data_IF_815616157070
#
_entry.id   IF_815616157070
#
_cell.length_a   1.000
_cell.length_b   1.000
_cell.length_c   1.000
_cell.angle_alpha   90.00
_cell.angle_beta   90.00
_cell.angle_gamma   90.00
#
_symmetry.space_group_name_H-M   'P 1'
#
loop_
_entity.id
_entity.type
_entity.pdbx_description
1 polymer ?
#
# COMPACT_ATOMS: atom_id res chain seq x y z
N UNK A 1 19.91 73.39 -15.85
CA UNK A 1 20.85 71.72 -15.83
C UNK A 1 19.95 71.26 -14.79
N UNK A 2 18.52 70.86 -14.82
CA UNK A 2 18.06 69.89 -13.90
C UNK A 2 17.63 68.40 -13.82
N UNK A 3 18.22 67.97 -12.96
CA UNK A 3 18.47 66.31 -12.73
C UNK A 3 16.75 66.21 -12.08
N UNK A 4 16.39 65.64 -13.19
CA UNK A 4 15.27 64.74 -12.87
C UNK A 4 15.82 63.55 -11.95
N UNK A 5 15.57 63.74 -10.74
CA UNK A 5 15.26 62.07 -9.47
C UNK A 5 14.08 61.03 -10.07
N UNK A 6 14.52 60.16 -10.87
CA UNK A 6 13.49 58.94 -11.18
C UNK A 6 13.56 57.90 -9.86
N UNK A 7 11.94 58.30 -9.84
CA UNK A 7 11.62 57.41 -8.68
C UNK A 7 11.63 56.13 -9.26
N UNK A 8 11.93 55.37 -8.49
CA UNK A 8 12.25 53.97 -8.95
C UNK A 8 10.40 53.03 -8.36
N UNK A 9 9.63 52.69 -8.87
CA UNK A 9 8.39 51.86 -8.25
C UNK A 9 8.74 51.14 -7.39
N UNK A 10 8.65 50.99 -6.56
CA UNK A 10 9.05 49.74 -4.99
C UNK A 10 7.80 48.97 -5.82
N UNK A 11 8.45 47.83 -6.42
CA UNK A 11 8.15 46.55 -7.16
C UNK A 11 7.29 45.79 -5.85
N UNK A 12 5.91 46.44 -5.06
CA UNK A 12 4.95 45.51 -3.85
C UNK A 12 5.13 44.47 -4.04
N UNK A 13 6.16 43.29 -3.99
CA UNK A 13 6.32 41.69 -3.93
C UNK A 13 4.76 41.31 -3.19
N UNK A 14 4.16 41.06 -4.02
CA UNK A 14 3.21 40.28 -3.65
C UNK A 14 3.24 39.31 -2.28
N UNK A 15 2.43 39.28 -1.27
CA UNK A 15 2.81 39.14 0.18
C UNK A 15 2.87 37.32 -0.22
N UNK A 16 3.75 36.52 0.38
CA UNK A 16 3.98 35.23 0.45
C UNK A 16 2.13 34.76 1.10
N UNK A 17 1.27 34.81 0.78
CA UNK A 17 0.29 33.81 0.61
C UNK A 17 1.15 32.53 0.42
N UNK A 18 1.11 31.49 1.38
CA UNK A 18 1.37 29.98 1.07
C UNK A 18 0.23 29.58 0.42
N UNK A 19 0.24 29.59 -0.62
CA UNK A 19 -0.59 29.72 -1.81
C UNK A 19 -1.82 29.13 -1.52
N UNK A 20 -3.40 29.37 -1.35
CA UNK A 20 -4.07 28.57 -0.94
C UNK A 20 -4.48 27.27 -1.74
N UNK A 21 -3.99 27.54 -2.89
CA UNK A 21 -3.79 26.11 -3.42
C UNK A 21 -3.24 25.09 -2.62
N UNK A 22 -2.04 25.33 -2.20
CA UNK A 22 -0.66 24.16 -1.66
C UNK A 22 -1.59 24.10 -0.46
N UNK A 23 -1.79 24.74 0.60
CA UNK A 23 -2.91 24.32 1.69
C UNK A 23 -4.32 23.56 1.54
N UNK A 24 -4.85 23.89 0.08
CA UNK A 24 -5.97 22.86 -0.17
C UNK A 24 -5.66 21.59 -0.57
N UNK A 25 -4.29 21.63 -1.26
CA UNK A 25 -4.37 20.65 -1.61
C UNK A 25 -3.38 19.58 -0.18
N UNK A 26 -2.91 20.27 0.81
CA UNK A 26 -2.26 19.64 1.63
C UNK A 26 -3.48 19.17 2.94
N UNK A 27 -4.98 19.72 2.65
CA UNK A 27 -5.69 19.34 3.65
C UNK A 27 -6.80 18.25 3.11
N UNK A 28 -6.70 18.23 1.40
CA UNK A 28 -7.79 17.88 1.21
C UNK A 28 -6.43 16.16 0.98
N UNK A 29 -5.59 16.42 0.92
CA UNK A 29 -4.44 14.95 0.71
C UNK A 29 -4.92 14.58 2.50
N UNK A 30 -4.39 14.83 3.46
CA UNK A 30 -4.61 14.15 4.84
C UNK A 30 -5.81 14.05 5.01
N UNK A 31 -7.14 15.05 4.50
CA UNK A 31 -8.71 14.38 4.95
C UNK A 31 -8.55 13.02 4.03
N UNK A 32 -8.32 12.91 2.95
CA UNK A 32 -8.42 11.84 1.71
C UNK A 32 -7.99 10.27 2.31
N UNK A 33 -6.49 10.66 3.20
CA UNK A 33 -5.35 9.90 3.93
C UNK A 33 -6.54 8.82 4.82
N UNK A 34 -7.10 10.33 5.82
CA UNK A 34 -7.80 9.93 6.67
C UNK A 34 -9.24 9.22 6.34
N UNK A 35 -9.71 9.72 5.67
CA UNK A 35 -11.28 8.78 4.86
C UNK A 35 -10.67 7.02 5.08
N UNK A 36 -9.99 6.82 4.15
CA UNK A 36 -9.40 5.87 3.48
C UNK A 36 -8.92 5.27 5.10
N UNK A 37 -7.90 5.56 5.76
CA UNK A 37 -7.35 4.73 6.85
C UNK A 37 -8.74 4.63 8.22
N UNK A 38 -10.02 5.17 7.88
CA UNK A 38 -11.32 4.87 8.49
C UNK A 38 -11.94 4.19 7.85
N UNK A 39 -12.10 3.66 6.57
CA UNK A 39 -12.87 2.31 6.19
C UNK A 39 -12.98 1.06 6.91
N UNK A 40 -11.88 0.61 7.73
CA UNK A 40 -11.91 -0.69 8.37
C UNK A 40 -13.00 -0.33 9.24
N UNK A 41 -13.27 0.47 9.83
CA UNK A 41 -14.12 0.99 11.05
C UNK A 41 -15.78 0.93 11.09
N UNK A 42 -15.76 0.47 9.39
CA UNK A 42 -17.06 0.48 9.12
C UNK A 42 -17.77 -1.04 9.39
N UNK A 43 -16.59 -1.95 9.35
CA UNK A 43 -16.78 -3.07 9.83
C UNK A 43 -17.22 -3.32 11.06
N UNK A 44 -17.15 -2.65 12.22
CA UNK A 44 -17.81 -2.84 13.54
C UNK A 44 -19.40 -2.18 13.77
N UNK A 45 -19.65 -2.07 12.68
CA UNK A 45 -21.44 -2.04 12.27
C UNK A 45 -21.89 -3.60 11.73
N UNK A 46 -21.28 -4.22 11.45
CA UNK A 46 -21.46 -5.23 10.79
C UNK A 46 -22.54 -6.19 12.42
N UNK A 47 -23.74 -7.01 11.68
CA UNK A 47 -24.22 -7.88 12.81
C UNK A 47 -22.98 -8.62 13.28
N UNK A 48 -22.82 -9.68 12.94
CA UNK A 48 -21.50 -10.69 13.46
C UNK A 48 -20.28 -9.67 14.33
N UNK A 49 -20.44 -10.57 15.58
CA UNK A 49 -19.16 -10.05 16.54
C UNK A 49 -17.82 -10.43 15.92
N UNK A 50 -17.88 -12.12 15.16
CA UNK A 50 -16.38 -12.14 14.64
C UNK A 50 -16.07 -11.61 13.19
N UNK A 51 -17.15 -10.74 12.51
CA UNK A 51 -16.75 -10.02 11.15
C UNK A 51 -16.54 -8.55 11.56
N UNK A 52 -17.31 -7.91 12.91
CA UNK A 52 -16.46 -6.50 13.67
C UNK A 52 -15.10 -6.70 13.98
N UNK A 53 -14.78 -7.81 14.51
CA UNK A 53 -13.29 -7.27 15.21
C UNK A 53 -12.13 -8.27 13.75
N UNK A 54 -12.91 -8.78 13.17
CA UNK A 54 -11.56 -9.56 12.10
C UNK A 54 -11.93 -8.86 10.59
N UNK A 55 -12.85 -8.42 10.72
CA UNK A 55 -13.18 -7.48 8.83
C UNK A 55 -12.34 -5.93 9.67
N UNK A 56 -12.14 -5.45 10.61
CA UNK A 56 -11.88 -4.13 11.61
C UNK A 56 -9.89 -4.46 11.39
N UNK A 57 -9.66 -5.77 11.72
CA UNK A 57 -8.11 -6.03 12.37
C UNK A 57 -7.40 -5.73 10.75
N UNK A 58 -8.16 -7.02 9.61
CA UNK A 58 -7.71 -7.40 8.81
C UNK A 58 -7.53 -6.19 7.84
N UNK A 59 -8.71 -5.41 7.75
CA UNK A 59 -9.26 -3.93 7.25
C UNK A 59 -7.49 -3.28 7.10
N UNK A 60 -7.53 -2.94 8.47
CA UNK A 60 -6.32 -2.23 8.67
C UNK A 60 -4.95 -2.34 8.83
N UNK A 61 -4.88 -4.10 8.74
CA UNK A 61 -3.43 -4.49 8.13
C UNK A 61 -3.09 -4.65 6.92
N UNK A 62 -4.51 -4.84 5.98
CA UNK A 62 -4.27 -4.57 4.87
C UNK A 62 -4.06 -3.48 4.18
N UNK A 63 -4.88 -2.77 4.67
CA UNK A 63 -4.55 -1.56 4.11
C UNK A 63 -3.15 -0.64 4.37
N UNK A 64 -2.90 -1.13 5.81
CA UNK A 64 -1.44 -1.01 5.93
C UNK A 64 -0.34 -0.82 5.36
N UNK A 65 -0.50 -2.75 5.35
CA UNK A 65 0.34 -3.12 4.07
C UNK A 65 0.37 -2.67 2.68
N UNK A 66 -0.70 -1.84 2.22
CA UNK A 66 -0.62 -1.84 0.46
C UNK A 66 -0.45 -0.01 0.61
N UNK A 67 -0.46 0.21 1.59
CA UNK A 67 -0.05 1.71 1.81
C UNK A 67 1.62 1.70 1.93
N UNK A 68 2.21 1.04 2.92
CA UNK A 68 3.73 0.70 3.25
C UNK A 68 4.46 0.11 1.92
N UNK A 69 3.61 -0.63 1.60
CA UNK A 69 4.47 -1.43 0.08
C UNK A 69 4.30 -0.54 -1.21
N UNK A 70 3.18 0.14 -1.40
CA UNK A 70 3.14 0.97 -2.34
C UNK A 70 4.28 2.31 -2.45
N UNK A 71 4.52 2.61 -0.38
CA UNK A 71 5.42 3.74 -0.57
C UNK A 71 6.92 3.28 -0.84
N UNK A 72 7.32 1.82 -0.68
CA UNK A 72 8.43 1.03 -1.07
C UNK A 72 8.50 0.73 -2.60
N UNK A 73 7.90 0.53 -3.12
CA UNK A 73 7.83 0.43 -4.04
C UNK A 73 7.88 1.78 -5.23
N UNK A 74 7.08 2.55 -4.72
CA UNK A 74 7.35 4.02 -5.49
C UNK A 74 8.62 4.68 -5.06
N UNK A 75 9.77 4.42 -4.14
CA UNK A 75 11.36 4.89 -3.27
C UNK A 75 12.13 3.84 -4.57
N UNK A 76 11.74 2.78 -4.86
CA UNK A 76 11.96 2.01 -5.33
C UNK A 76 12.58 2.61 -7.26
N UNK A 77 11.68 4.11 -7.64
CA UNK A 77 12.49 4.57 -8.94
C UNK A 77 13.03 5.21 -8.76
N UNK A 78 13.50 6.14 -7.66
CA UNK A 78 14.49 6.98 -7.42
C UNK A 78 15.76 6.43 -6.92
N UNK A 79 15.57 5.35 -6.26
CA UNK A 79 16.93 4.10 -6.35
C UNK A 79 17.36 4.00 -7.31
N UNK A 80 16.48 3.29 -8.53
CA UNK A 80 17.49 2.60 -9.90
C UNK A 80 17.61 3.57 -10.24
N UNK A 81 17.63 4.88 -10.38
CA UNK A 81 17.83 6.35 -11.12
C UNK A 81 19.48 6.45 -10.21
N UNK A 82 19.61 6.07 -9.28
CA UNK A 82 21.08 6.49 -8.39
C UNK A 82 20.84 7.25 -7.58
N UNK A 83 19.33 7.67 -6.90
CA UNK A 83 19.21 8.18 -5.83
C UNK A 83 19.94 7.27 -4.39
N UNK A 84 20.95 7.44 -4.48
CA UNK A 84 21.93 6.35 -3.07
C UNK A 84 21.20 6.90 -1.61
N UNK A 85 20.80 8.69 -1.27
CA UNK A 85 20.72 8.82 0.10
C UNK A 85 19.16 8.25 0.53
N UNK A 86 18.55 7.98 -0.68
CA UNK A 86 16.73 7.01 0.04
C UNK A 86 17.22 4.97 0.71
N UNK A 87 18.75 4.77 0.34
CA UNK A 87 19.44 3.66 0.46
C UNK A 87 19.07 3.08 2.32
N UNK A 88 19.59 3.70 3.37
CA UNK A 88 19.51 3.78 4.44
C UNK A 88 17.36 3.26 4.83
N UNK A 89 16.54 4.47 4.26
CA UNK A 89 15.18 4.42 4.27
C UNK A 89 14.66 3.06 3.94
N UNK A 90 15.14 2.80 2.54
CA UNK A 90 15.01 1.38 2.02
C UNK A 90 15.06 0.28 2.59
N UNK A 91 15.85 -0.03 3.11
CA UNK A 91 16.34 -1.09 4.45
C UNK A 91 15.06 -0.94 5.32
N UNK A 92 15.06 0.05 6.07
CA UNK A 92 13.95 -0.25 6.66
C UNK A 92 12.72 0.23 6.49
N UNK A 93 12.27 0.48 5.29
CA UNK A 93 10.99 0.77 4.70
C UNK A 93 10.56 -0.73 4.41
N UNK A 94 11.19 -1.79 3.83
CA UNK A 94 11.65 -2.58 2.99
C UNK A 94 11.02 -4.01 4.11
N UNK A 95 12.01 -4.10 4.74
CA UNK A 95 11.41 -4.73 6.76
C UNK A 95 9.99 -4.21 7.10
N UNK A 96 9.78 -3.02 7.49
CA UNK A 96 8.16 -2.58 8.13
C UNK A 96 7.49 -3.54 7.14
N UNK A 97 7.76 -3.00 5.62
CA UNK A 97 7.11 -3.34 4.77
C UNK A 97 6.03 -4.87 4.74
N UNK A 98 7.76 -5.94 4.90
CA UNK A 98 7.35 -7.33 4.94
C UNK A 98 6.60 -7.42 6.23
N UNK A 99 7.03 -7.37 7.12
CA UNK A 99 6.83 -7.84 8.76
C UNK A 99 5.23 -7.44 8.52
N UNK A 100 4.58 -5.84 7.88
CA UNK A 100 3.16 -5.81 8.22
C UNK A 100 2.39 -6.59 6.62
N UNK A 101 3.14 -6.83 6.24
CA UNK A 101 2.29 -7.36 5.14
C UNK A 101 1.92 -9.25 5.19
N UNK A 102 3.15 -9.99 6.31
CA UNK A 102 3.02 -10.97 7.19
C UNK A 102 1.93 -11.05 8.24
N UNK A 103 1.61 -9.72 8.76
CA UNK A 103 0.54 -9.27 9.40
C UNK A 103 -0.80 -9.27 8.33
N UNK A 104 -1.05 -8.98 7.75
CA UNK A 104 -1.99 -8.97 6.68
C UNK A 104 -2.40 -9.99 6.28
N UNK A 105 -1.30 -10.90 5.97
CA UNK A 105 -1.71 -12.55 5.56
C UNK A 105 -2.16 -13.13 6.75
N UNK A 106 -1.39 -13.28 7.79
CA UNK A 106 -2.32 -13.75 9.14
C UNK A 106 -3.41 -13.47 9.02
N UNK A 107 -3.48 -12.04 9.60
CA UNK A 107 -5.16 -11.70 9.84
C UNK A 107 -6.50 -12.41 8.37
N UNK A 108 -5.20 -11.89 7.08
CA UNK A 108 -6.27 -12.71 6.37
C UNK A 108 -6.66 -14.05 6.46
N UNK A 109 -5.82 -15.08 6.90
CA UNK A 109 -5.82 -16.20 7.00
C UNK A 109 -7.29 -16.80 8.20
N UNK A 110 -7.12 -15.63 8.70
CA UNK A 110 -8.23 -15.86 10.15
C UNK A 110 -9.58 -15.41 9.40
N UNK A 111 -9.93 -14.50 8.74
CA UNK A 111 -11.01 -13.88 7.53
C UNK A 111 -11.28 -15.30 6.83
N UNK A 112 -10.07 -15.78 6.28
CA UNK A 112 -10.62 -16.74 4.95
C UNK A 112 -11.17 -17.85 6.03
N UNK A 113 -10.53 -17.72 7.09
CA UNK A 113 -11.94 -19.13 7.89
C UNK A 113 -12.85 -19.33 7.60
N UNK A 114 -13.60 -18.11 7.91
CA UNK A 114 -15.43 -17.46 7.97
C UNK A 114 -15.19 -17.77 6.33
N UNK A 115 -14.63 -17.46 5.24
CA UNK A 115 -15.14 -17.20 3.92
C UNK A 115 -15.38 -19.01 3.46
N UNK A 116 -14.17 -19.56 4.36
CA UNK A 116 -14.10 -21.17 3.27
C UNK A 116 -15.26 -22.07 4.89
N UNK A 117 -16.26 -21.05 5.15
CA UNK A 117 -17.52 -22.21 6.03
C UNK A 117 -18.19 -22.81 5.17
N UNK A 118 -19.23 -23.40 5.42
CA UNK A 118 -19.83 -24.24 4.88
C UNK A 118 -20.74 -23.43 4.55
N UNK A 119 -21.72 -23.67 3.39
CA UNK A 119 -23.53 -22.89 3.27
C UNK A 119 -24.05 -22.78 4.70
N UNK A 120 -24.69 -23.65 5.69
CA UNK A 120 -25.27 -23.80 6.67
C UNK A 120 -25.05 -22.89 8.19
N UNK A 121 -23.42 -22.48 7.12
CA UNK A 121 -22.77 -21.60 8.46
C UNK A 121 -22.60 -20.20 7.87
N UNK A 122 -23.34 -19.72 6.36
CA UNK A 122 -23.24 -18.73 5.59
C UNK A 122 -21.84 -18.41 5.08
N UNK A 123 -21.13 -19.52 4.58
CA UNK A 123 -19.83 -19.41 3.75
C UNK A 123 -19.46 -18.84 2.46
N UNK A 124 -19.21 -17.74 2.80
CA UNK A 124 -19.19 -16.88 0.91
C UNK A 124 -18.92 -17.71 -0.31
N UNK A 125 -17.57 -18.52 -0.27
CA UNK A 125 -16.91 -19.74 -0.69
C UNK A 125 -17.69 -20.66 -1.53
N UNK A 126 -18.93 -21.08 -0.54
CA UNK A 126 -19.55 -22.04 -0.59
C UNK A 126 -21.01 -21.70 -1.53
N UNK A 127 -21.61 -19.99 -1.09
CA UNK A 127 -22.22 -19.68 -2.41
C UNK A 127 -21.38 -19.14 -3.33
N UNK A 128 -20.29 -18.63 -3.51
CA UNK A 128 -19.80 -18.29 -4.57
C UNK A 128 -19.52 -19.40 -5.87
N UNK A 129 -19.25 -20.78 -5.28
CA UNK A 129 -19.50 -22.24 -5.77
C UNK A 129 -20.26 -22.42 -6.36
N UNK A 130 -21.80 -22.09 -5.72
CA UNK A 130 -23.26 -22.42 -6.49
C UNK A 130 -24.05 -21.21 -7.67
N UNK A 131 -23.35 -19.79 -7.18
CA UNK A 131 -23.65 -18.72 -7.53
C UNK A 131 -23.38 -18.24 -9.07
N UNK A 132 -21.85 -18.20 -8.63
CA UNK A 132 -20.96 -17.82 -9.91
C UNK A 132 -19.11 -18.51 -9.39
N UNK A 133 -19.21 -19.83 -9.98
CA UNK A 133 -17.99 -20.30 -10.03
C UNK A 133 -17.19 -19.71 -10.52
N UNK A 134 -17.32 -19.02 -11.90
CA UNK A 134 -15.89 -17.94 -12.46
C UNK A 134 -15.41 -17.01 -11.68
N UNK A 135 -16.11 -16.73 -10.45
CA UNK A 135 -16.12 -15.73 -9.68
C UNK A 135 -14.70 -16.38 -8.66
N UNK A 136 -15.56 -17.34 -8.42
CA UNK A 136 -14.75 -18.36 -7.53
C UNK A 136 -13.30 -18.76 -8.05
N UNK A 137 -13.47 -19.40 -9.21
CA UNK A 137 -11.95 -19.60 -9.88
C UNK A 137 -10.85 -18.54 -10.17
N UNK A 138 -11.62 -17.95 -10.82
CA UNK A 138 -10.72 -16.11 -10.92
C UNK A 138 -10.19 -14.88 -10.17
N UNK A 139 -11.37 -14.82 -9.80
CA UNK A 139 -11.29 -13.18 -8.07
C UNK A 139 -10.92 -13.70 -7.31
N UNK A 140 -11.19 -15.04 -6.81
CA UNK A 140 -10.52 -15.44 -5.44
C UNK A 140 -8.99 -16.07 -5.49
N UNK A 141 -8.92 -16.95 -6.87
CA UNK A 141 -7.58 -17.46 -6.61
C UNK A 141 -6.55 -16.21 -7.20
N UNK A 142 -6.72 -14.92 -7.88
CA UNK A 142 -5.79 -14.20 -8.13
C UNK A 142 -5.84 -13.53 -7.11
N UNK A 143 -6.89 -13.20 -6.21
CA UNK A 143 -6.97 -12.33 -4.82
C UNK A 143 -5.60 -13.00 -3.80
N UNK A 144 -5.81 -14.35 -3.81
CA UNK A 144 -4.71 -15.40 -3.02
C UNK A 144 -3.52 -15.36 -3.59
N UNK A 145 -3.47 -15.14 -4.53
CA UNK A 145 -1.81 -15.37 -5.33
C UNK A 145 -1.53 -13.61 -5.58
N UNK A 146 -1.76 -12.86 -5.14
CA UNK A 146 -1.42 -11.40 -5.52
C UNK A 146 -1.19 -10.99 -4.12
N UNK A 147 -1.92 -10.97 -3.18
CA UNK A 147 -1.74 -10.85 -1.56
C UNK A 147 -0.59 -11.89 -1.04
N UNK A 148 -0.10 -13.03 -1.48
CA UNK A 148 0.76 -14.35 -0.86
C UNK A 148 1.87 -13.65 -1.51
N UNK A 149 2.37 -13.63 -2.61
CA UNK A 149 3.29 -12.80 -3.67
C UNK A 149 4.47 -11.95 -2.77
N UNK A 150 3.20 -11.06 -2.02
CA UNK A 150 4.06 -9.96 -1.24
C UNK A 150 4.76 -10.34 0.12
N UNK A 151 4.52 -11.20 0.51
CA UNK A 151 5.33 -11.87 1.00
C UNK A 151 7.05 -12.51 1.11
N UNK A 152 7.23 -13.63 0.27
CA UNK A 152 8.23 -13.90 -0.47
C UNK A 152 9.37 -12.55 -1.04
N UNK A 153 8.29 -12.55 -2.38
CA UNK A 153 8.87 -10.85 -2.41
C UNK A 153 9.62 -9.92 -1.31
N UNK A 154 9.31 -9.54 -0.55
CA UNK A 154 9.54 -8.72 0.71
C UNK A 154 10.48 -9.14 1.74
N UNK A 155 10.71 -10.54 1.90
CA UNK A 155 11.75 -11.10 2.84
C UNK A 155 12.70 -11.20 1.57
N UNK A 156 12.39 -11.96 0.77
CA UNK A 156 13.87 -11.58 -0.62
C UNK A 156 14.81 -10.49 -0.73
N UNK A 157 13.73 -8.99 -0.58
CA UNK A 157 14.25 -7.55 -1.22
C UNK A 157 14.70 -7.31 0.35
N UNK A 158 14.29 -7.62 1.49
CA UNK A 158 14.52 -6.86 2.99
C UNK A 158 16.18 -8.24 2.95
N UNK A 159 16.34 -8.97 2.94
CA UNK A 159 17.52 -9.62 2.79
C UNK A 159 18.38 -9.34 2.00
N UNK A 160 18.33 -8.90 0.69
CA UNK A 160 19.05 -8.40 -0.37
C UNK A 160 19.87 -6.97 0.24
N UNK A 161 18.94 -5.75 0.75
CA UNK A 161 19.33 -5.14 0.87
C UNK A 161 19.93 -4.93 2.28
N UNK A 162 19.72 -5.85 2.88
CA UNK A 162 20.13 -5.26 4.52
C UNK A 162 21.86 -6.27 4.31
N UNK A 163 21.55 -7.73 3.55
CA UNK A 163 23.26 -8.01 3.37
C UNK A 163 24.08 -7.12 2.50
N UNK A 164 23.10 -7.05 1.48
CA UNK A 164 24.71 -5.97 0.73
C UNK A 164 24.83 -4.48 1.25
N UNK A 165 23.46 -4.54 2.17
CA UNK A 165 23.86 -2.70 2.72
C UNK A 165 24.30 -1.93 1.60
N UNK A 166 24.88 -0.91 1.83
CA UNK A 166 25.70 0.16 0.87
C UNK A 166 26.40 -0.64 -0.31
N UNK A 167 26.91 -1.70 -0.24
CA UNK A 167 27.81 -2.16 -1.30
C UNK A 167 26.78 -2.89 -2.52
N UNK A 168 25.76 -2.52 -2.25
CA UNK A 168 24.61 -3.01 -3.46
C UNK A 168 24.74 -1.65 -4.58
N UNK A 169 25.04 -0.36 -4.28
CA UNK A 169 25.16 1.05 -5.03
C UNK A 169 26.24 0.60 -6.29
N UNK A 170 27.71 -0.56 -5.86
CA UNK A 170 28.98 -0.53 -6.68
C UNK A 170 28.26 -1.18 -7.85
N UNK A 171 29.40 -0.65 -8.75
CA UNK A 171 28.96 -1.03 -10.50
C UNK A 171 28.55 -2.71 -10.70
N UNK A 172 29.58 -3.69 -10.15
CA UNK A 172 29.05 -5.14 -9.99
C UNK A 172 27.67 -5.25 -9.65
N UNK A 173 27.27 -5.04 -8.70
CA UNK A 173 26.18 -5.31 -8.00
C UNK A 173 25.03 -4.77 -8.82
N UNK A 174 25.45 -3.57 -9.49
CA UNK A 174 24.01 -3.41 -10.69
C UNK A 174 22.83 -3.93 -10.75
N UNK A 175 22.75 -5.37 -11.44
CA UNK A 175 21.47 -6.28 -11.76
C UNK A 175 21.35 -6.53 -11.01
N UNK A 176 21.74 -6.80 -9.54
CA UNK A 176 21.27 -6.91 -7.93
C UNK A 176 20.49 -5.94 -7.56
N UNK A 177 20.73 -4.97 -7.55
CA UNK A 177 20.25 -3.42 -7.33
C UNK A 177 18.94 -3.39 -8.16
N UNK A 178 18.86 -3.10 -9.63
CA UNK A 178 18.06 -3.37 -10.59
C UNK A 178 17.03 -4.73 -10.36
N UNK A 179 17.18 -5.71 -10.09
CA UNK A 179 16.32 -6.97 -9.56
C UNK A 179 15.46 -6.47 -8.44
N UNK A 180 16.59 -6.17 -7.64
CA UNK A 180 15.57 -5.95 -6.20
C UNK A 180 14.69 -4.88 -6.13
N UNK A 181 14.85 -3.62 -6.87
CA UNK A 181 14.01 -2.24 -7.34
C UNK A 181 12.84 -3.18 -8.10
N UNK A 182 12.57 -4.00 -8.99
CA UNK A 182 12.15 -4.37 -9.53
C UNK A 182 11.08 -5.04 -8.71
N UNK A 183 11.00 -6.25 -8.00
CA UNK A 183 10.84 -6.89 -7.29
C UNK A 183 9.58 -5.95 -6.21
N UNK A 184 10.64 -4.79 -5.82
CA UNK A 184 9.57 -4.11 -4.82
C UNK A 184 8.51 -3.11 -5.74
N UNK A 185 8.99 -3.12 -6.68
CA UNK A 185 7.40 -2.25 -8.04
C UNK A 185 6.52 -3.24 -8.04
N UNK A 186 7.00 -4.41 -8.18
CA UNK A 186 6.16 -6.14 -8.01
C UNK A 186 5.41 -6.07 -6.89
N UNK A 187 5.77 -5.85 -5.76
CA UNK A 187 5.23 -5.67 -4.64
C UNK A 187 4.40 -5.15 -4.59
N UNK A 188 4.68 -3.15 -4.94
CA UNK A 188 3.53 -2.52 -5.04
C UNK A 188 2.36 -3.28 -5.79
N UNK A 189 3.03 -3.76 -7.18
CA UNK A 189 1.49 -4.13 -7.80
C UNK A 189 0.65 -4.97 -7.42
N UNK A 190 1.25 -5.90 -6.77
CA UNK A 190 0.71 -7.22 -6.03
C UNK A 190 -0.16 -6.38 -4.97
N UNK A 191 0.10 -5.58 -3.71
CA UNK A 191 -0.15 -4.84 -2.87
C UNK A 191 -1.71 -4.47 -3.28
N UNK A 192 -1.12 -3.85 -4.48
CA UNK A 192 -2.74 -2.46 -4.96
C UNK A 192 -3.87 -3.71 -5.63
N UNK A 193 -3.28 -4.65 -6.02
CA UNK A 193 -4.13 -5.97 -6.73
C UNK A 193 -4.86 -6.26 -5.67
N UNK A 194 -4.44 -6.74 -4.56
CA UNK A 194 -4.87 -7.56 -3.14
C UNK A 194 -5.81 -6.53 -2.59
N UNK A 195 -5.45 -4.96 -2.76
CA UNK A 195 -6.69 -4.37 -1.87
C UNK A 195 -7.68 -4.29 -2.66
N UNK A 196 -7.84 -3.83 -4.09
CA UNK A 196 -8.69 -3.62 -4.78
C UNK A 196 -9.49 -4.96 -4.98
N UNK A 197 -8.83 -5.84 -4.97
CA UNK A 197 -10.14 -7.57 -4.84
C UNK A 197 -10.32 -7.69 -3.75
N UNK A 198 -9.65 -7.11 -2.57
CA UNK A 198 -10.36 -7.51 -1.59
C UNK A 198 -11.76 -7.17 -0.95
N UNK A 199 -11.30 -5.53 -1.18
CA UNK A 199 -12.68 -4.72 -1.36
C UNK A 199 -14.00 -5.04 -2.03
N UNK A 200 -13.45 -5.77 -3.29
CA UNK A 200 -15.16 -6.84 -4.00
C UNK A 200 -14.78 -8.14 -3.30
N UNK A 201 -14.15 -8.93 -2.83
CA UNK A 201 -14.44 -9.86 -1.66
C UNK A 201 -15.42 -9.67 -0.65
N UNK A 202 -15.07 -8.64 -0.20
CA UNK A 202 -15.43 -8.28 1.16
C UNK A 202 -16.81 -7.99 1.23
N UNK A 203 -17.72 -7.46 -0.04
CA UNK A 203 -18.91 -7.37 -0.32
C UNK A 203 -19.54 -8.05 -1.01
N UNK A 204 -19.32 -9.58 -0.85
CA UNK A 204 -19.88 -10.51 -1.50
C UNK A 204 -20.34 -11.91 -0.28
N UNK A 205 -21.26 -11.79 -0.69
CA UNK A 205 -22.74 -12.52 0.94
C UNK A 205 -21.89 -12.77 2.38
N UNK A 206 -21.90 -11.06 2.58
CA UNK A 206 -21.74 -10.80 3.61
C UNK A 206 -20.34 -11.11 4.61
N UNK A 207 -19.20 -10.91 3.70
CA UNK A 207 -17.93 -11.54 4.72
C UNK A 207 -17.70 -10.34 5.19
#
# INVERSE_FOLDING_TARGET
>A
MELQSQHEPISAGFPKQLDIAKVSVYALSFLSAGMFLFLPFVNLLHPSPWQRWMGTIHGFASLLATVVAVYAGHLAFPLLRGSNKILPQMRTLTFWSTFIAFLGIATGNLAYMRYRAGMNFGGARAWLKENSPLGQYVLMEYHEFTVLFTLPLGVACTWILWHYGDSILEKENRPVLTATCVALMAMMFFAMGGLVTGLGVAKIHAL
#
